data_IF_296721655826
#
_entry.id   IF_296721655826
#
_cell.length_a   1.000
_cell.length_b   1.000
_cell.length_c   1.000
_cell.angle_alpha   90.00
_cell.angle_beta   90.00
_cell.angle_gamma   90.00
#
_symmetry.space_group_name_H-M   'P 1'
#
loop_
_entity.id
_entity.type
_entity.pdbx_description
1 polymer ?
#
# COMPACT_ATOMS: atom_id res chain seq x y z
N UNK A 1 -62.98 -13.36 36.67
CA UNK A 1 -63.10 -12.81 38.32
C UNK A 1 -62.22 -12.06 38.66
N UNK A 2 -62.22 -10.95 38.30
CA UNK A 2 -61.31 -10.03 39.28
C UNK A 2 -59.97 -9.62 38.75
N UNK A 3 -59.21 -9.11 37.81
CA UNK A 3 -58.84 -7.75 37.36
C UNK A 3 -57.99 -6.68 38.29
N UNK A 4 -57.58 -5.41 38.16
CA UNK A 4 -56.43 -4.65 38.10
C UNK A 4 -55.11 -4.52 37.84
N UNK A 5 -54.25 -4.04 36.82
CA UNK A 5 -54.89 -2.41 36.67
C UNK A 5 -53.46 -1.82 37.15
N UNK A 6 -52.62 -0.99 36.35
CA UNK A 6 -52.89 -0.54 35.00
C UNK A 6 -51.55 0.12 34.86
N UNK A 7 -51.92 1.64 33.57
CA UNK A 7 -51.92 2.44 33.19
C UNK A 7 -49.83 2.97 32.95
N UNK A 8 -48.97 3.64 32.15
CA UNK A 8 -49.59 4.48 31.00
C UNK A 8 -48.44 5.00 30.18
N UNK A 9 -48.95 5.02 28.99
CA UNK A 9 -48.08 6.03 28.14
C UNK A 9 -46.84 7.06 27.61
N UNK A 10 -46.36 6.52 26.57
CA UNK A 10 -44.97 6.98 26.17
C UNK A 10 -44.87 9.12 26.23
N UNK A 11 -43.87 9.44 25.36
CA UNK A 11 -42.56 9.15 24.95
C UNK A 11 -41.54 10.92 25.93
N UNK A 12 -40.24 10.45 25.88
CA UNK A 12 -39.19 11.96 25.93
C UNK A 12 -37.78 10.86 25.65
N UNK A 13 -37.95 12.10 24.61
CA UNK A 13 -36.04 12.27 24.85
C UNK A 13 -36.07 13.99 24.85
N UNK A 14 -34.81 13.97 26.04
CA UNK A 14 -34.01 15.03 25.22
C UNK A 14 -32.72 14.95 25.83
N UNK A 15 -31.41 15.25 24.70
CA UNK A 15 -30.41 15.66 25.05
C UNK A 15 -29.51 15.81 25.74
N UNK A 16 -27.97 15.73 25.49
CA UNK A 16 -26.99 15.92 26.06
C UNK A 16 -25.61 15.33 27.28
N UNK A 17 -24.33 15.88 26.87
CA UNK A 17 -23.14 15.39 27.51
C UNK A 17 -22.77 14.25 26.80
N UNK A 18 -21.00 13.95 26.07
CA UNK A 18 -20.24 14.78 26.69
C UNK A 18 -19.66 14.64 25.24
N UNK A 19 -18.94 15.73 24.64
CA UNK A 19 -17.85 15.69 23.33
C UNK A 19 -16.80 15.09 24.09
N UNK A 20 -16.17 14.37 23.32
CA UNK A 20 -14.66 13.63 23.49
C UNK A 20 -13.72 15.06 22.86
N UNK A 21 -13.46 16.14 23.60
CA UNK A 21 -12.09 16.86 23.63
C UNK A 21 -11.06 16.55 23.51
N UNK A 22 -10.56 15.87 22.04
CA UNK A 22 -9.15 15.14 21.97
C UNK A 22 -8.37 16.53 21.80
N UNK A 23 -7.99 16.47 23.13
CA UNK A 23 -6.71 16.85 23.88
C UNK A 23 -5.60 16.02 22.84
N UNK A 24 -5.08 16.83 21.73
CA UNK A 24 -4.20 16.38 20.74
C UNK A 24 -2.77 16.59 21.79
N UNK A 25 -2.21 15.43 22.33
CA UNK A 25 -1.00 15.45 23.43
C UNK A 25 -0.25 15.74 22.27
N UNK A 26 0.55 17.02 22.11
CA UNK A 26 1.93 17.56 21.53
C UNK A 26 3.25 16.32 21.74
N UNK A 27 3.14 15.89 22.65
CA UNK A 27 4.56 15.41 23.15
C UNK A 27 4.90 14.10 22.01
N UNK A 28 4.12 13.31 21.17
CA UNK A 28 4.36 12.33 20.48
C UNK A 28 4.44 12.10 18.86
N UNK A 29 4.64 13.89 18.58
CA UNK A 29 4.96 14.09 17.14
C UNK A 29 6.72 13.93 16.57
N UNK A 30 6.69 13.11 15.60
CA UNK A 30 7.99 12.67 15.01
C UNK A 30 8.77 13.97 14.46
N UNK A 31 9.91 14.34 14.70
CA UNK A 31 10.72 15.26 14.90
C UNK A 31 10.66 16.21 13.67
N UNK A 32 10.48 15.32 12.32
CA UNK A 32 10.04 15.90 11.19
C UNK A 32 8.48 16.80 11.15
N UNK A 33 7.78 16.34 11.94
CA UNK A 33 6.65 17.49 12.14
C UNK A 33 6.66 18.12 13.02
N UNK A 34 7.39 18.31 14.12
CA UNK A 34 7.98 19.57 15.21
C UNK A 34 8.83 20.45 14.28
N UNK A 35 9.27 20.59 13.52
CA UNK A 35 10.12 21.13 12.82
C UNK A 35 9.80 21.78 11.85
N UNK A 36 8.89 21.02 10.56
CA UNK A 36 7.41 21.53 9.99
C UNK A 36 6.37 22.50 10.68
N UNK A 37 6.02 22.68 11.86
CA UNK A 37 5.30 23.43 12.88
C UNK A 37 5.92 24.46 13.41
N UNK A 38 7.00 24.42 13.64
CA UNK A 38 7.97 25.46 13.95
C UNK A 38 8.46 26.55 13.00
N UNK A 39 8.84 26.03 12.19
CA UNK A 39 8.99 26.98 10.45
C UNK A 39 7.77 27.67 10.30
N UNK A 40 6.29 26.88 10.60
CA UNK A 40 4.99 27.93 10.16
C UNK A 40 5.37 28.95 11.42
N UNK A 41 5.60 28.93 12.41
CA UNK A 41 5.10 29.88 13.47
C UNK A 41 6.14 30.68 13.60
N UNK A 42 7.47 30.68 12.96
CA UNK A 42 8.57 31.26 12.74
C UNK A 42 8.67 32.24 11.65
N UNK A 43 7.82 31.67 10.73
CA UNK A 43 7.43 32.43 9.49
C UNK A 43 6.28 33.52 9.67
N UNK A 44 5.50 32.89 10.27
CA UNK A 44 4.44 34.08 10.98
C UNK A 44 4.91 35.10 11.52
N UNK A 45 6.32 34.71 12.81
CA UNK A 45 6.58 35.81 13.37
C UNK A 45 7.25 37.03 12.84
N UNK A 46 8.16 36.19 11.68
CA UNK A 46 9.17 37.35 10.58
C UNK A 46 8.23 37.82 9.99
N UNK A 47 6.94 37.36 9.28
CA UNK A 47 6.01 38.42 8.43
C UNK A 47 5.46 39.93 9.82
N UNK A 48 4.72 39.40 10.73
CA UNK A 48 4.38 40.17 11.44
C UNK A 48 5.35 41.43 11.98
N UNK A 49 7.03 40.85 12.17
CA UNK A 49 7.94 41.58 12.52
C UNK A 49 8.25 42.78 11.52
N UNK A 50 8.63 42.36 10.09
CA UNK A 50 8.20 43.25 8.89
C UNK A 50 7.59 43.26 8.41
N UNK A 51 6.32 43.59 8.60
CA UNK A 51 5.09 44.26 8.32
C UNK A 51 4.76 45.28 9.41
N UNK A 52 4.99 45.06 10.61
CA UNK A 52 4.65 45.75 11.74
C UNK A 52 6.02 46.90 12.62
N UNK A 53 6.83 46.02 12.68
CA UNK A 53 8.55 46.61 13.38
C UNK A 53 9.10 47.34 11.86
N UNK A 54 9.32 46.92 10.93
CA UNK A 54 9.94 48.16 9.88
C UNK A 54 8.87 49.32 9.51
N UNK A 55 7.81 49.64 9.43
CA UNK A 55 7.14 50.54 9.62
C UNK A 55 7.39 51.71 10.19
N UNK A 56 6.94 50.91 11.82
CA UNK A 56 7.19 51.94 13.13
C UNK A 56 8.97 52.29 13.00
N UNK A 57 9.73 51.42 12.72
CA UNK A 57 11.14 52.11 12.79
C UNK A 57 11.20 52.95 11.50
N UNK A 58 10.52 53.06 10.55
CA UNK A 58 10.98 54.02 9.42
C UNK A 58 10.00 54.89 9.53
N UNK A 59 8.90 55.63 10.51
CA UNK A 59 8.25 56.52 10.77
C UNK A 59 9.22 56.79 12.32
N UNK A 60 9.58 56.59 13.18
CA UNK A 60 10.79 56.89 14.05
C UNK A 60 11.76 57.63 13.72
N UNK A 61 12.06 57.59 12.09
CA UNK A 61 13.35 58.01 11.38
C UNK A 61 12.80 59.69 10.50
N UNK A 62 11.89 59.77 10.96
CA UNK A 62 10.94 61.09 9.88
C UNK A 62 10.51 60.42 8.80
N UNK A 63 10.06 59.24 7.85
CA UNK A 63 9.90 58.89 6.87
C UNK A 63 8.47 59.23 7.16
N UNK A 64 7.59 59.91 5.91
CA UNK A 64 5.78 60.29 6.05
C UNK A 64 5.54 58.51 5.69
N UNK A 65 5.08 57.36 6.35
CA UNK A 65 4.38 55.92 5.78
C UNK A 65 2.89 56.51 5.46
N UNK A 66 2.37 56.35 4.22
CA UNK A 66 1.45 56.02 3.99
C UNK A 66 0.57 54.93 4.88
N UNK A 67 -0.23 54.91 5.79
CA UNK A 67 -0.48 53.58 6.34
C UNK A 67 -1.67 52.56 5.50
N UNK A 68 -2.19 53.40 4.54
CA UNK A 68 -3.56 53.22 3.53
C UNK A 68 -2.55 51.62 2.57
N UNK A 69 -1.12 52.43 2.07
CA UNK A 69 -0.23 51.52 1.36
C UNK A 69 0.18 50.05 2.38
N UNK A 70 0.92 50.31 3.85
CA UNK A 70 1.03 49.10 4.42
C UNK A 70 -0.28 48.07 4.86
N UNK A 71 -1.65 48.64 4.91
CA UNK A 71 -2.92 48.15 5.35
C UNK A 71 -3.11 47.03 3.65
N UNK A 72 -2.97 47.96 2.62
CA UNK A 72 -3.33 47.21 1.35
C UNK A 72 -2.09 46.09 1.08
N UNK A 73 -0.53 46.29 1.14
CA UNK A 73 0.13 45.27 1.18
C UNK A 73 0.09 44.17 2.54
N UNK A 74 -0.54 44.23 3.74
CA UNK A 74 -0.93 43.57 4.97
C UNK A 74 -1.88 42.85 4.07
N UNK A 75 -3.11 43.07 3.46
CA UNK A 75 -4.40 42.66 3.04
C UNK A 75 -4.22 42.04 1.47
N UNK A 76 -3.09 42.19 0.89
CA UNK A 76 -2.31 41.18 -0.11
C UNK A 76 -1.35 40.08 0.54
N UNK A 77 -1.09 40.32 1.28
CA UNK A 77 -0.07 39.28 1.99
C UNK A 77 -1.07 38.02 2.44
N UNK A 78 -1.82 38.29 3.14
CA UNK A 78 -2.87 37.71 3.98
C UNK A 78 -3.47 36.80 3.03
N UNK A 79 -4.11 37.26 1.45
CA UNK A 79 -4.93 36.41 1.00
C UNK A 79 -4.09 35.55 0.25
N UNK A 80 -2.80 35.71 -0.09
CA UNK A 80 -1.73 34.89 -0.72
C UNK A 80 -0.91 33.39 0.48
N UNK A 81 -1.15 33.94 1.51
CA UNK A 81 -1.32 32.95 2.72
C UNK A 81 -1.80 31.98 2.57
N UNK A 82 -3.36 32.50 2.72
CA UNK A 82 -4.71 31.30 3.33
C UNK A 82 -4.51 30.93 1.49
N UNK A 83 -4.04 30.82 0.65
CA UNK A 83 -4.52 30.07 -0.41
C UNK A 83 -3.50 29.31 -0.74
N UNK A 84 -2.42 29.52 0.09
CA UNK A 84 -1.18 28.39 -0.10
C UNK A 84 -1.28 27.15 0.68
N UNK A 85 -2.12 27.78 1.88
CA UNK A 85 -2.41 26.93 3.10
C UNK A 85 -3.79 26.53 2.84
N UNK A 86 -4.46 26.45 2.04
CA UNK A 86 -5.30 25.98 1.45
C UNK A 86 -5.26 24.90 0.10
N UNK A 87 -4.34 25.20 -0.63
CA UNK A 87 -3.42 24.66 -1.83
C UNK A 87 -2.77 22.95 -0.87
N UNK A 88 -2.35 23.41 0.18
CA UNK A 88 -1.31 23.08 0.81
C UNK A 88 -2.22 21.49 1.82
N UNK A 89 -2.82 21.72 2.15
CA UNK A 89 -4.64 20.85 2.84
C UNK A 89 -4.70 20.11 1.83
N UNK A 90 -5.55 20.78 0.76
CA UNK A 90 -6.13 20.07 -0.43
C UNK A 90 -4.87 19.13 -0.95
N UNK A 91 -3.78 19.31 -1.21
CA UNK A 91 -2.51 18.17 -1.61
C UNK A 91 -2.05 17.35 -0.45
N UNK A 92 -1.97 17.87 0.74
CA UNK A 92 -1.96 16.80 1.37
C UNK A 92 -3.18 15.56 1.65
N UNK A 93 -4.19 16.06 2.09
CA UNK A 93 -4.91 14.98 2.13
C UNK A 93 -5.36 14.17 0.95
N UNK A 94 -5.23 14.89 -0.38
CA UNK A 94 -4.84 13.68 -1.46
C UNK A 94 -4.19 12.81 -1.38
N UNK A 95 -2.52 12.92 -1.00
CA UNK A 95 -1.67 12.68 -0.38
C UNK A 95 -1.63 11.24 0.04
N UNK A 96 -2.25 11.69 1.34
CA UNK A 96 -2.53 10.58 2.61
C UNK A 96 -3.30 9.91 2.01
N UNK A 97 -4.88 9.89 1.09
CA UNK A 97 -5.41 8.75 0.95
C UNK A 97 -4.93 7.97 -0.49
N UNK A 98 -3.89 8.74 -1.00
CA UNK A 98 -3.54 7.61 -2.00
C UNK A 98 -2.30 7.18 -1.18
N UNK A 99 -1.84 7.46 -0.35
CA UNK A 99 -0.59 6.23 0.63
C UNK A 99 -1.33 5.13 1.40
N UNK A 100 -2.64 5.72 1.44
CA UNK A 100 -3.67 4.45 2.65
C UNK A 100 -3.98 2.74 1.29
N UNK A 101 -4.79 4.12 0.16
CA UNK A 101 -5.00 3.28 -0.73
C UNK A 101 -3.54 1.89 -1.80
N UNK A 102 -2.47 2.56 -1.21
CA UNK A 102 -1.47 1.90 -1.99
C UNK A 102 -1.24 1.08 -1.08
N UNK A 103 -1.04 1.21 0.18
CA UNK A 103 -0.51 0.22 1.49
C UNK A 103 -1.79 -0.51 1.59
N UNK A 104 -2.74 -0.45 1.50
CA UNK A 104 -4.20 -1.47 1.04
C UNK A 104 -3.44 -2.83 -0.03
N UNK A 105 -3.95 -2.28 -1.12
CA UNK A 105 -3.34 -2.76 -2.20
C UNK A 105 -2.44 -3.82 -1.94
N UNK A 106 -1.05 -3.28 -1.20
CA UNK A 106 0.28 -3.46 -1.44
C UNK A 106 0.07 -4.74 -0.22
N UNK A 107 -1.22 -4.94 0.65
CA UNK A 107 -1.40 -5.26 2.26
C UNK A 107 -2.25 -6.62 1.43
N UNK A 108 -3.17 -6.52 0.36
CA UNK A 108 -3.60 -7.56 -0.45
C UNK A 108 -2.69 -8.59 -1.12
N UNK A 109 -1.69 -7.69 -1.71
CA UNK A 109 -1.01 -8.80 -2.29
C UNK A 109 0.02 -9.35 -2.02
N UNK A 110 -0.20 -9.30 -0.44
CA UNK A 110 1.08 -9.63 0.15
C UNK A 110 0.80 -11.24 0.51
N UNK A 111 -0.78 -11.32 0.63
CA UNK A 111 -1.93 -12.56 0.52
C UNK A 111 -1.95 -13.58 -0.53
N UNK A 112 -1.23 -12.81 -1.52
CA UNK A 112 -0.85 -14.08 -2.27
C UNK A 112 0.13 -15.14 -1.99
N UNK A 113 0.08 -16.26 -1.64
CA UNK A 113 0.75 -17.37 -1.35
C UNK A 113 1.22 -18.18 -2.18
N UNK A 114 2.59 -18.42 -2.54
CA UNK A 114 2.93 -20.24 -3.39
C UNK A 114 3.13 -21.07 -2.59
N UNK A 115 2.50 -21.85 -2.61
CA UNK A 115 3.31 -23.36 -2.16
C UNK A 115 3.28 -24.37 -3.84
N UNK A 116 4.38 -25.05 -3.32
CA UNK A 116 5.10 -26.11 -4.39
C UNK A 116 5.07 -27.34 -4.15
N UNK A 117 4.72 -28.25 -4.75
CA UNK A 117 4.21 -29.62 -4.16
C UNK A 117 4.73 -30.64 -5.53
N UNK A 118 5.38 -31.76 -5.00
CA UNK A 118 6.40 -32.97 -6.19
C UNK A 118 4.99 -33.06 -7.03
N UNK A 119 4.52 -33.23 -7.97
CA UNK A 119 3.80 -34.14 -8.66
C UNK A 119 4.77 -35.62 -8.93
N UNK A 120 3.82 -36.39 -8.02
CA UNK A 120 4.36 -37.74 -8.53
C UNK A 120 3.88 -38.56 -9.68
N UNK A 121 4.83 -38.01 -10.43
CA UNK A 121 4.89 -39.24 -11.66
C UNK A 121 5.30 -40.02 -11.50
N UNK A 122 5.30 -40.86 -13.05
CA UNK A 122 6.00 -42.72 -12.93
C UNK A 122 7.47 -42.66 -12.93
N UNK A 123 7.77 -42.85 -11.99
CA UNK A 123 9.62 -42.62 -11.37
C UNK A 123 10.05 -43.41 -12.53
N UNK A 124 10.66 -43.54 -13.01
CA UNK A 124 11.56 -43.93 -14.27
C UNK A 124 12.69 -43.15 -14.92
N UNK A 125 11.71 -42.56 -15.82
CA UNK A 125 12.49 -42.50 -16.82
C UNK A 125 12.44 -40.22 -17.45
N UNK A 126 12.02 -39.83 -16.53
CA UNK A 126 11.05 -38.38 -17.05
C UNK A 126 11.91 -37.26 -15.94
N UNK A 127 12.19 -36.52 -16.70
CA UNK A 127 12.44 -35.15 -15.76
C UNK A 127 10.87 -35.07 -14.68
N UNK A 128 11.80 -34.28 -13.47
CA UNK A 128 10.91 -34.56 -12.08
C UNK A 128 10.20 -33.14 -12.43
N UNK A 129 8.43 -33.50 -12.16
CA UNK A 129 7.90 -31.85 -12.18
C UNK A 129 7.44 -32.31 -10.79
N UNK A 130 7.29 -30.38 -10.74
CA UNK A 130 6.96 -30.08 -9.76
C UNK A 130 5.71 -28.77 -10.14
N UNK A 131 4.67 -29.01 -9.30
CA UNK A 131 3.43 -28.01 -9.58
C UNK A 131 3.66 -26.84 -8.58
N UNK A 132 3.64 -25.58 -8.84
CA UNK A 132 3.79 -24.52 -8.03
C UNK A 132 2.19 -23.86 -8.38
N UNK A 133 1.88 -24.36 -7.23
CA UNK A 133 0.12 -23.60 -6.67
C UNK A 133 0.26 -22.19 -6.33
N UNK A 134 -0.92 -21.36 -6.80
CA UNK A 134 -1.09 -20.00 -6.43
C UNK A 134 -2.16 -20.27 -5.89
N UNK A 135 -2.32 -19.38 -4.36
CA UNK A 135 -3.72 -18.88 -3.89
C UNK A 135 -3.94 -17.81 -3.16
N UNK A 136 -5.03 -17.28 -3.36
CA UNK A 136 -5.05 -15.51 -2.81
C UNK A 136 -5.89 -16.04 -1.79
N UNK A 137 -5.04 -15.15 -0.62
CA UNK A 137 -6.01 -15.23 0.43
C UNK A 137 -6.59 -13.78 0.36
N UNK A 138 -6.33 -12.75 -0.02
CA UNK A 138 -6.54 -11.54 -0.03
C UNK A 138 -8.26 -11.71 0.14
N UNK A 139 -8.71 -10.26 -0.16
CA UNK A 139 -10.61 -10.24 -0.31
C UNK A 139 -10.98 -10.10 -1.51
N UNK A 140 -10.20 -9.74 -2.41
CA UNK A 140 -10.32 -9.33 -4.22
C UNK A 140 -9.86 -10.21 -4.60
N UNK A 141 -10.51 -10.53 -6.42
CA UNK A 141 -9.91 -11.47 -7.30
C UNK A 141 -8.50 -10.66 -8.13
N UNK A 142 -7.57 -11.86 -8.00
CA UNK A 142 -6.33 -11.34 -8.89
C UNK A 142 -6.28 -11.91 -10.15
N UNK A 143 -5.88 -11.05 -10.94
CA UNK A 143 -6.04 -11.10 -12.66
C UNK A 143 -4.74 -11.72 -13.19
N UNK A 144 -4.65 -12.68 -14.21
CA UNK A 144 -3.74 -12.89 -15.51
C UNK A 144 -2.29 -13.49 -14.59
N UNK A 145 -2.59 -14.21 -13.76
CA UNK A 145 -1.69 -14.75 -12.93
C UNK A 145 -0.73 -15.91 -13.71
N UNK A 146 0.63 -15.81 -14.12
CA UNK A 146 1.11 -16.25 -14.32
C UNK A 146 2.69 -16.71 -13.56
N UNK A 147 3.08 -18.14 -14.02
CA UNK A 147 4.82 -18.37 -13.42
C UNK A 147 5.68 -17.50 -14.40
N UNK A 148 6.23 -17.01 -13.62
CA UNK A 148 7.89 -15.72 -14.40
C UNK A 148 8.99 -16.72 -14.23
N UNK A 149 9.12 -17.24 -12.89
CA UNK A 149 10.48 -17.58 -12.56
C UNK A 149 10.44 -19.05 -11.59
N UNK A 150 11.23 -19.99 -11.88
CA UNK A 150 11.91 -20.87 -10.99
C UNK A 150 12.99 -21.12 -11.08
N UNK A 151 13.72 -21.27 -9.67
CA UNK A 151 15.27 -21.65 -9.69
C UNK A 151 15.66 -22.99 -8.40
N UNK A 152 16.21 -23.63 -8.37
CA UNK A 152 17.08 -24.81 -7.47
C UNK A 152 17.79 -23.74 -6.68
N UNK A 153 18.21 -23.57 -5.58
CA UNK A 153 18.68 -22.70 -4.30
C UNK A 153 19.83 -23.99 -4.44
N UNK A 154 19.96 -25.27 -4.69
CA UNK A 154 20.64 -25.89 -4.11
C UNK A 154 21.39 -26.54 -5.46
N UNK A 155 21.03 -26.15 -6.62
CA UNK A 155 21.22 -26.88 -7.89
C UNK A 155 21.40 -25.70 -8.81
N UNK A 156 22.19 -24.89 -9.05
CA UNK A 156 22.31 -23.49 -9.83
C UNK A 156 22.24 -24.27 -11.42
N UNK A 157 22.46 -25.16 -11.75
CA UNK A 157 23.07 -25.87 -13.14
C UNK A 157 22.04 -26.27 -13.50
N UNK A 158 20.54 -26.28 -12.70
CA UNK A 158 18.99 -26.46 -13.05
C UNK A 158 18.18 -26.20 -14.09
N UNK A 159 18.01 -26.16 -14.84
CA UNK A 159 17.18 -25.76 -15.81
C UNK A 159 16.15 -25.36 -15.76
N UNK A 160 14.62 -24.68 -15.79
CA UNK A 160 13.46 -25.27 -15.53
C UNK A 160 12.92 -24.92 -16.92
N UNK A 161 12.20 -25.93 -17.52
CA UNK A 161 10.86 -25.82 -17.88
C UNK A 161 9.82 -25.56 -17.64
N UNK A 162 9.43 -23.83 -17.65
CA UNK A 162 8.14 -23.46 -16.98
C UNK A 162 6.69 -23.66 -18.31
N UNK A 163 5.73 -23.92 -17.27
CA UNK A 163 4.27 -23.62 -18.10
C UNK A 163 3.90 -22.66 -18.55
N UNK A 164 3.27 -22.62 -20.22
CA UNK A 164 3.06 -21.35 -20.23
C UNK A 164 1.72 -20.76 -20.05
N UNK A 165 0.66 -21.74 -19.34
CA UNK A 165 -0.69 -21.49 -18.74
C UNK A 165 -0.68 -20.13 -18.28
N UNK A 166 -1.79 -19.55 -18.60
CA UNK A 166 -2.05 -18.46 -17.63
C UNK A 166 -3.06 -18.59 -16.64
N UNK A 167 -3.83 -18.35 -15.72
CA UNK A 167 -4.98 -18.29 -14.76
C UNK A 167 -5.16 -16.72 -15.09
N UNK A 168 -6.37 -16.24 -15.82
CA UNK A 168 -7.27 -15.16 -16.12
C UNK A 168 -7.57 -14.38 -14.87
N UNK A 169 -8.39 -15.26 -14.39
CA UNK A 169 -8.96 -15.23 -13.00
C UNK A 169 -8.51 -15.89 -11.83
N UNK A 170 -8.25 -15.59 -10.48
CA UNK A 170 -7.90 -16.15 -9.41
C UNK A 170 -8.88 -15.58 -8.30
N UNK A 171 -10.05 -16.24 -8.32
CA UNK A 171 -11.00 -15.84 -6.77
C UNK A 171 -10.21 -15.69 -5.28
N UNK A 172 -10.46 -15.38 -4.30
CA UNK A 172 -10.09 -15.20 -2.94
C UNK A 172 -11.28 -16.48 -2.48
N UNK A 173 -11.03 -17.66 -2.83
CA UNK A 173 -11.48 -19.07 -2.31
C UNK A 173 -10.67 -19.64 -1.73
N UNK A 174 -10.59 -20.88 -0.57
CA UNK A 174 -10.15 -21.76 -0.29
C UNK A 174 -10.29 -23.04 -1.01
N UNK A 175 -10.79 -23.11 -1.82
CA UNK A 175 -10.95 -24.10 -2.56
C UNK A 175 -10.22 -23.71 -3.98
N UNK A 176 -10.13 -22.92 -4.56
CA UNK A 176 -9.35 -22.06 -5.99
C UNK A 176 -8.12 -21.91 -6.24
N UNK A 177 -7.06 -22.83 -6.80
CA UNK A 177 -5.69 -22.27 -6.57
C UNK A 177 -5.36 -22.79 -8.54
N UNK A 178 -4.87 -21.36 -8.68
CA UNK A 178 -3.48 -21.50 -10.15
C UNK A 178 -2.44 -22.61 -9.66
N UNK A 179 -2.61 -23.40 -10.95
CA UNK A 179 -0.98 -24.11 -10.65
C UNK A 179 -0.42 -24.94 -12.08
N UNK A 180 0.34 -24.35 -11.66
CA UNK A 180 1.51 -24.17 -13.10
C UNK A 180 2.82 -25.48 -13.02
N UNK A 181 2.93 -26.41 -13.74
CA UNK A 181 3.61 -27.02 -13.54
C UNK A 181 5.27 -26.76 -14.29
N UNK A 182 6.28 -26.89 -13.70
CA UNK A 182 8.01 -27.10 -14.19
C UNK A 182 8.26 -28.38 -13.98
N UNK A 183 9.69 -28.23 -15.20
CA UNK A 183 10.03 -29.70 -15.33
C UNK A 183 11.55 -29.27 -15.71
N UNK A 184 12.29 -30.20 -14.94
CA UNK A 184 13.74 -29.57 -14.72
C UNK A 184 14.51 -30.41 -15.31
N UNK A 185 15.98 -30.14 -15.92
CA UNK A 185 16.62 -30.37 -16.86
C UNK A 185 18.17 -29.81 -16.25
N UNK A 186 19.34 -30.61 -16.40
CA UNK A 186 20.52 -30.34 -16.32
C UNK A 186 20.99 -29.15 -17.30
N UNK A 187 22.20 -28.54 -17.40
CA UNK A 187 22.66 -28.21 -18.52
C UNK A 187 22.78 -28.53 -19.85
N UNK A 188 22.74 -30.20 -19.81
CA UNK A 188 23.12 -30.83 -21.32
C UNK A 188 21.77 -31.17 -21.76
N UNK A 189 20.80 -30.81 -21.02
CA UNK A 189 19.08 -31.07 -20.97
C UNK A 189 18.58 -32.56 -20.57
N UNK A 190 19.61 -33.04 -19.90
CA UNK A 190 18.79 -34.38 -19.16
C UNK A 190 18.23 -34.05 -17.87
N UNK A 191 17.32 -34.85 -17.67
CA UNK A 191 16.21 -35.00 -16.51
C UNK A 191 17.11 -34.99 -15.25
N UNK A 192 16.57 -33.90 -14.21
CA UNK A 192 17.51 -33.59 -13.30
C UNK A 192 16.68 -33.37 -11.81
N UNK A 193 16.49 -33.75 -10.90
CA UNK A 193 17.69 -34.48 -10.49
C UNK A 193 17.47 -36.29 -10.90
N UNK A 194 18.71 -36.92 -11.73
CA UNK A 194 18.54 -38.13 -12.13
C UNK A 194 18.06 -39.09 -10.99
N UNK A 195 18.07 -38.83 -9.88
CA UNK A 195 18.10 -39.76 -8.50
C UNK A 195 16.86 -40.66 -8.68
N UNK A 196 16.78 -42.10 -8.72
CA UNK A 196 15.47 -43.03 -8.59
C UNK A 196 15.11 -42.87 -7.43
N UNK A 197 15.23 -42.44 -6.28
CA UNK A 197 14.84 -41.95 -5.25
C UNK A 197 13.93 -40.43 -5.22
N UNK A 198 12.90 -40.30 -5.38
CA UNK A 198 11.91 -39.21 -5.18
C UNK A 198 12.53 -37.88 -4.04
N UNK A 199 13.14 -38.50 -3.61
CA UNK A 199 13.09 -38.01 -2.00
C UNK A 199 14.40 -36.71 -2.15
N UNK A 200 14.53 -36.63 -2.89
CA UNK A 200 16.24 -35.73 -2.64
C UNK A 200 16.30 -34.10 -2.90
N UNK A 201 15.15 -33.85 -3.41
CA UNK A 201 14.93 -32.36 -3.75
C UNK A 201 13.85 -31.99 -3.18
N UNK A 202 14.54 -31.21 -1.66
CA UNK A 202 13.87 -30.80 -1.05
C UNK A 202 12.80 -29.32 -1.67
N UNK A 203 11.41 -29.46 -2.07
CA UNK A 203 10.93 -28.58 -2.62
C UNK A 203 10.50 -27.23 -1.65
N UNK A 204 11.36 -27.24 -0.96
CA UNK A 204 11.98 -26.00 0.04
C UNK A 204 13.06 -25.38 -0.90
N UNK A 205 13.78 -25.65 -1.43
CA UNK A 205 15.18 -25.62 -2.37
C UNK A 205 14.68 -24.88 -3.58
N UNK A 206 13.40 -24.97 -4.15
CA UNK A 206 12.39 -24.15 -5.27
C UNK A 206 12.33 -23.11 -4.76
N UNK A 207 13.21 -22.35 -5.32
CA UNK A 207 12.23 -20.71 -5.30
C UNK A 207 11.44 -20.35 -6.45
N UNK A 208 10.58 -19.96 -6.62
CA UNK A 208 9.33 -19.75 -7.85
C UNK A 208 9.03 -18.53 -7.25
N UNK A 209 8.79 -17.45 -8.75
CA UNK A 209 7.93 -16.53 -8.84
C UNK A 209 6.89 -16.30 -9.77
N UNK A 210 5.57 -15.67 -9.08
CA UNK A 210 4.40 -15.23 -10.01
C UNK A 210 3.97 -13.80 -10.17
N UNK A 211 3.65 -13.79 -11.49
CA UNK A 211 3.07 -12.23 -12.03
C UNK A 211 1.32 -12.26 -12.01
N UNK A 212 1.15 -11.56 -11.67
CA UNK A 212 -0.19 -11.04 -11.52
C UNK A 212 -0.81 -9.48 -11.76
N UNK A 213 -1.53 -9.34 -11.80
CA UNK A 213 -2.39 -8.13 -12.12
C UNK A 213 -3.61 -7.75 -10.40
N UNK A 214 -3.05 -7.28 -9.58
CA UNK A 214 -4.69 -6.33 -8.53
C UNK A 214 -6.09 -5.87 -9.76
N UNK A 215 -7.11 -5.59 -8.95
CA UNK A 215 -7.92 -5.10 -9.47
C UNK A 215 -7.96 -3.23 -10.02
N UNK A 216 -6.93 -3.22 -9.55
CA UNK A 216 -6.70 -1.58 -9.61
C UNK A 216 -5.71 -1.58 -10.67
N UNK A 217 -5.34 -2.76 -11.55
CA UNK A 217 -4.46 -2.50 -12.41
C UNK A 217 -2.95 -2.58 -12.21
N UNK A 218 -2.53 -2.71 -10.97
CA UNK A 218 -1.01 -2.56 -9.99
C UNK A 218 -0.55 -4.38 -11.01
N UNK A 219 0.66 -4.17 -11.47
CA UNK A 219 1.24 -5.51 -12.04
C UNK A 219 2.08 -5.74 -10.35
N UNK A 220 2.10 -7.20 -10.06
CA UNK A 220 2.81 -7.39 -8.98
C UNK A 220 3.48 -8.85 -9.21
N UNK A 221 5.10 -8.76 -8.41
CA UNK A 221 5.55 -10.70 -8.79
C UNK A 221 5.55 -10.27 -7.03
N UNK A 222 5.31 -12.03 -7.18
CA UNK A 222 5.37 -12.86 -5.76
C UNK A 222 6.07 -13.43 -5.58
N UNK A 223 7.14 -14.04 -4.61
CA UNK A 223 7.74 -15.20 -4.65
C UNK A 223 7.65 -15.99 -3.79
N UNK A 224 7.66 -17.43 -3.57
CA UNK A 224 7.03 -18.51 -2.33
C UNK A 224 8.48 -18.21 -1.56
N UNK A 225 9.27 -17.32 -1.34
CA UNK A 225 10.26 -16.90 -0.27
C UNK A 225 9.75 -15.45 0.51
N UNK A 226 8.57 -14.92 0.42
CA UNK A 226 8.25 -14.29 1.19
C UNK A 226 8.55 -12.61 0.57
N UNK A 227 9.07 -12.47 -0.71
CA UNK A 227 9.36 -11.19 -1.55
C UNK A 227 7.88 -10.81 -2.18
N UNK A 228 7.83 -9.83 -2.60
CA UNK A 228 6.68 -9.24 -3.15
C UNK A 228 7.41 -7.62 -3.69
N UNK A 229 7.24 -7.68 -4.68
CA UNK A 229 7.25 -6.60 -5.76
C UNK A 229 6.62 -5.62 -6.79
N UNK A 230 6.74 -4.38 -6.45
CA UNK A 230 5.34 -4.01 -7.65
C UNK A 230 6.20 -3.65 -8.71
N UNK A 231 5.79 -3.90 -10.01
CA UNK A 231 6.26 -3.95 -11.32
C UNK A 231 5.96 -3.16 -12.32
N UNK A 232 4.77 -2.92 -12.15
CA UNK A 232 4.17 -2.05 -12.76
C UNK A 232 3.00 -1.17 -12.02
N UNK A 233 2.81 -0.40 -11.86
CA UNK A 233 1.38 0.73 -10.86
C UNK A 233 0.45 1.39 -12.14
N UNK A 234 -0.71 0.24 -11.55
CA UNK A 234 -1.71 0.76 -12.40
C UNK A 234 -2.15 2.30 -12.40
N UNK A 235 -2.07 3.13 -13.62
CA UNK A 235 -2.80 4.29 -13.58
C UNK A 235 -3.57 4.77 -14.57
N UNK A 236 -4.94 4.94 -14.32
CA UNK A 236 -5.78 5.93 -15.77
C UNK A 236 -5.29 6.57 -16.31
N UNK A 237 -4.93 6.10 -17.82
CA UNK A 237 -4.70 6.34 -18.98
C UNK A 237 -6.10 7.11 -19.53
N UNK A 238 -6.61 8.52 -18.69
CA UNK A 238 -7.76 9.72 -18.84
C UNK A 238 -6.98 10.57 -18.17
N UNK A 239 -6.50 11.56 -19.29
CA UNK A 239 -6.37 12.91 -18.63
C UNK A 239 -6.81 13.49 -20.36
#
# INVERSE_FOLDING_TARGET
MIDTVGNQLPPTSPFSRTGKTARASVANMPLRTLVKVAAIVWSAALIVALLVGLPALLTAQGVNINFALVISALSAAGSFTAAAVAVWIATTDRRQRKRERDAANEAQAKLVILDITSRMGRVGWDAPEYSVGCLNHGSTPILDVKLESAHMRAFPQAVPTLSKSERPVLRPTPHESASFTTRWVDENGQPFPMDKKLHHVNVVDIEAAVTFFDVHGNQWRRSNTGTLTLLRKGGSEDG
#
